data_IF_985532840741
#
_entry.id   IF_985532840741
#
_cell.length_a   1.000
_cell.length_b   1.000
_cell.length_c   1.000
_cell.angle_alpha   90.00
_cell.angle_beta   90.00
_cell.angle_gamma   90.00
#
_symmetry.space_group_name_H-M   'P 1'
#
loop_
_entity.id
_entity.type
_entity.pdbx_description
1 polymer ?
#
# COMPACT_ATOMS: atom_id res chain seq x y z
N UNK A 1 2.75 -12.86 10.12
CA UNK A 1 3.24 -12.60 8.73
C UNK A 1 4.76 -12.65 8.99
N UNK A 2 5.51 -13.21 8.14
CA UNK A 2 6.72 -13.48 7.57
C UNK A 2 7.29 -12.08 7.65
N UNK A 3 7.97 -10.57 8.00
CA UNK A 3 8.85 -10.16 7.06
C UNK A 3 9.38 -10.07 5.40
N UNK A 4 8.91 -9.70 4.72
CA UNK A 4 9.77 -9.75 3.19
C UNK A 4 10.79 -8.50 3.67
N UNK A 5 11.83 -9.40 3.42
CA UNK A 5 13.41 -8.91 2.99
C UNK A 5 13.65 -7.68 1.89
N UNK A 6 12.57 -8.57 0.88
CA UNK A 6 12.68 -7.21 -0.23
C UNK A 6 11.55 -6.27 -0.64
N UNK A 7 12.09 -5.02 -0.97
CA UNK A 7 11.50 -3.98 -0.63
C UNK A 7 10.09 -3.96 -1.37
N UNK A 8 9.26 -5.05 -1.27
CA UNK A 8 7.93 -5.14 -1.47
C UNK A 8 7.09 -4.11 -1.16
N UNK A 9 5.74 -3.42 -1.85
CA UNK A 9 5.14 -2.26 -1.26
C UNK A 9 3.80 -3.43 -0.83
N UNK A 10 3.47 -2.59 -0.01
CA UNK A 10 2.93 -3.48 1.19
C UNK A 10 1.30 -2.55 1.10
N UNK A 11 0.11 -3.42 0.78
CA UNK A 11 -0.98 -3.43 1.03
C UNK A 11 -1.65 -2.26 2.11
N UNK A 12 -2.25 -1.22 1.79
CA UNK A 12 -3.22 -0.39 3.02
C UNK A 12 -3.97 -1.20 3.79
N UNK A 13 -4.71 -2.46 3.34
CA UNK A 13 -5.69 -3.24 4.25
C UNK A 13 -5.02 -3.86 4.87
N UNK A 14 -4.32 -4.43 4.61
CA UNK A 14 -3.66 -5.96 5.49
C UNK A 14 -2.23 -5.84 5.38
N UNK A 15 -1.21 -5.36 4.96
CA UNK A 15 -0.36 -5.56 4.67
C UNK A 15 0.61 -6.42 3.98
N UNK A 16 -0.48 -6.81 2.93
CA UNK A 16 -0.30 -7.96 1.86
C UNK A 16 0.86 -7.20 0.92
N UNK A 17 1.56 -8.07 -0.17
CA UNK A 17 2.51 -7.51 -1.35
C UNK A 17 1.30 -7.04 -1.75
N UNK A 18 1.52 -6.20 -2.64
CA UNK A 18 1.43 -5.58 -4.40
C UNK A 18 2.63 -6.56 -5.19
N UNK A 19 1.85 -6.50 -6.14
CA UNK A 19 2.89 -6.60 -7.25
C UNK A 19 2.41 -5.92 -8.94
N UNK A 20 3.26 -5.43 -9.11
CA UNK A 20 3.28 -4.60 -10.16
C UNK A 20 2.75 -5.32 -11.56
N UNK A 21 0.96 -4.65 -12.27
CA UNK A 21 0.34 -5.75 -13.11
C UNK A 21 0.47 -5.23 -14.12
N UNK A 22 1.18 -3.50 -14.44
CA UNK A 22 1.20 -2.54 -15.56
C UNK A 22 1.59 -1.57 -15.28
N UNK A 23 2.16 -0.95 -16.71
CA UNK A 23 2.76 0.51 -16.77
C UNK A 23 1.54 0.95 -17.69
N UNK A 24 1.29 2.13 -17.55
CA UNK A 24 0.56 3.41 -18.18
C UNK A 24 1.09 4.24 -18.93
N UNK A 25 0.47 4.43 -20.06
CA UNK A 25 1.29 5.71 -20.95
C UNK A 25 1.57 7.08 -20.51
N UNK A 26 0.98 7.26 -19.35
CA UNK A 26 1.45 8.31 -18.07
C UNK A 26 2.47 8.17 -17.73
N UNK A 27 2.93 6.93 -17.58
CA UNK A 27 3.91 6.64 -16.87
C UNK A 27 3.48 5.94 -15.03
N UNK A 28 1.84 6.21 -15.17
CA UNK A 28 1.96 5.28 -13.67
C UNK A 28 1.93 4.28 -13.97
N UNK A 29 2.05 3.82 -12.27
CA UNK A 29 2.32 2.01 -12.57
C UNK A 29 1.06 1.67 -11.87
N UNK A 30 0.09 0.64 -12.19
CA UNK A 30 -0.49 -0.03 -11.79
C UNK A 30 0.13 -1.48 -10.54
N UNK A 31 -0.64 -1.71 -9.70
CA UNK A 31 -0.40 -2.62 -8.66
C UNK A 31 -1.58 -3.69 -8.33
N UNK A 32 -1.88 -4.41 -7.94
CA UNK A 32 -2.43 -5.32 -7.64
C UNK A 32 -1.93 -5.87 -6.44
N UNK A 33 -2.76 -5.97 -5.46
CA UNK A 33 -2.34 -6.87 -4.15
C UNK A 33 -2.81 -8.66 -4.52
N UNK A 34 -2.28 -9.32 -4.05
CA UNK A 34 -1.87 -10.58 -3.87
C UNK A 34 -2.94 -11.30 -3.46
N UNK A 35 -4.18 -10.83 -2.58
CA UNK A 35 -4.70 -11.30 -1.86
C UNK A 35 -6.04 -10.61 -1.78
N UNK A 36 -5.77 -8.91 -1.98
CA UNK A 36 -7.14 -8.45 -1.93
C UNK A 36 -7.36 -7.95 -3.25
N UNK A 37 -7.29 -8.52 -4.37
CA UNK A 37 -7.03 -8.13 -5.52
C UNK A 37 -7.74 -6.35 -5.50
N UNK A 38 -7.06 -5.47 -4.73
CA UNK A 38 -6.78 -4.17 -4.72
C UNK A 38 -5.91 -3.82 -5.60
N UNK A 39 -6.63 -2.73 -6.25
CA UNK A 39 -6.00 -2.22 -7.60
C UNK A 39 -5.09 -0.49 -6.86
N UNK A 40 -4.15 -0.29 -7.01
CA UNK A 40 -3.53 0.71 -7.18
C UNK A 40 -2.29 1.81 -8.31
N UNK A 41 -2.74 3.00 -8.25
CA UNK A 41 -1.39 3.16 -9.21
C UNK A 41 -0.47 4.15 -8.42
N UNK A 42 0.01 4.17 -8.79
CA UNK A 42 1.75 5.05 -8.61
C UNK A 42 2.05 6.32 -9.37
N UNK A 43 2.44 6.77 -8.97
CA UNK A 43 3.16 8.24 -10.02
C UNK A 43 4.74 7.44 -10.25
N UNK A 44 5.45 8.40 -11.59
CA UNK A 44 7.06 7.87 -11.57
C UNK A 44 7.89 8.04 -10.75
N UNK A 45 7.00 8.82 -9.30
CA UNK A 45 7.89 8.83 -8.13
C UNK A 45 7.52 7.98 -7.20
N UNK A 46 6.76 6.94 -7.00
CA UNK A 46 6.20 5.93 -6.06
C UNK A 46 5.08 6.59 -5.48
N UNK A 47 4.64 7.64 -6.15
CA UNK A 47 3.72 8.28 -4.18
C UNK A 47 2.29 7.47 -4.75
N UNK A 48 1.51 6.95 -4.04
CA UNK A 48 0.26 6.66 -4.62
C UNK A 48 -0.80 7.79 -5.52
N UNK A 49 -1.19 7.23 -6.57
CA UNK A 49 -1.98 8.45 -7.25
C UNK A 49 -3.18 7.89 -6.51
N UNK A 50 -4.25 8.89 -5.99
CA UNK A 50 -4.62 8.95 -5.02
C UNK A 50 -6.37 7.93 -5.18
N UNK A 51 -6.83 6.95 -4.79
CA UNK A 51 -7.88 6.67 -4.38
C UNK A 51 -8.10 5.00 -4.31
N UNK A 52 -7.44 4.11 -2.68
CA UNK A 52 -7.65 3.14 -2.51
C UNK A 52 -9.52 2.73 -2.23
N UNK A 53 -9.68 4.38 -1.71
CA UNK A 53 -11.62 4.44 -1.37
C UNK A 53 -11.32 5.46 -1.79
N UNK A 54 -12.15 5.46 -2.55
CA UNK A 54 -13.45 7.11 -2.85
C UNK A 54 -13.72 7.39 -1.85
N UNK A 55 -14.10 7.03 -0.61
CA UNK A 55 -14.14 7.81 0.32
C UNK A 55 -13.09 8.12 0.95
N UNK A 56 -13.01 9.63 1.56
CA UNK A 56 -12.17 10.39 2.11
C UNK A 56 -11.97 9.53 3.64
N UNK A 57 -13.28 9.71 3.81
CA UNK A 57 -12.67 9.61 5.61
C UNK A 57 -12.35 8.31 6.11
N UNK A 58 -12.86 7.09 4.79
CA UNK A 58 -12.36 5.65 5.09
C UNK A 58 -10.90 5.73 5.12
N UNK A 59 -10.06 6.08 3.75
CA UNK A 59 -9.07 6.59 3.18
C UNK A 59 -8.26 7.21 4.28
N UNK A 60 -8.29 7.99 5.00
CA UNK A 60 -7.59 8.92 6.25
C UNK A 60 -7.86 7.97 7.24
N UNK A 61 -8.52 7.19 7.94
CA UNK A 61 -9.02 6.19 8.73
C UNK A 61 -8.03 5.19 8.75
N UNK A 62 -8.13 4.78 7.36
CA UNK A 62 -7.35 3.34 7.08
C UNK A 62 -5.47 3.81 6.72
N UNK A 63 -5.33 5.04 6.81
CA UNK A 63 -4.02 5.61 6.71
C UNK A 63 -3.32 5.81 8.47
N UNK A 64 -4.09 6.57 9.17
CA UNK A 64 -3.86 6.50 9.92
C UNK A 64 -3.40 5.31 11.17
N UNK A 65 -4.68 4.75 10.75
CA UNK A 65 -4.61 2.71 11.32
C UNK A 65 -3.00 2.41 11.23
N UNK A 66 -2.95 2.29 9.79
CA UNK A 66 -1.69 1.69 9.26
C UNK A 66 -0.05 2.54 9.64
N UNK A 67 -0.40 3.85 9.81
CA UNK A 67 0.84 4.28 10.96
C UNK A 67 1.08 3.72 12.18
N UNK A 68 -0.10 3.91 12.84
CA UNK A 68 -0.05 3.43 14.35
C UNK A 68 0.10 2.27 14.48
N UNK A 69 -0.16 1.28 14.08
CA UNK A 69 0.26 -0.51 13.76
C UNK A 69 1.29 -0.33 13.17
N UNK A 70 2.78 0.41 12.35
CA UNK A 70 4.17 0.40 12.48
C UNK A 70 4.29 1.03 13.35
N UNK A 71 4.09 2.28 14.18
CA UNK A 71 4.85 3.03 15.26
C UNK A 71 4.89 1.52 16.65
N UNK A 72 3.75 0.96 16.97
CA UNK A 72 3.57 -0.11 17.75
C UNK A 72 4.26 -1.34 17.43
N UNK A 73 4.56 -1.43 16.35
CA UNK A 73 5.57 -2.88 15.71
C UNK A 73 7.03 -2.30 16.03
N UNK A 74 7.65 -0.90 16.02
CA UNK A 74 8.80 -0.33 16.36
C UNK A 74 9.14 -0.45 17.71
N UNK A 75 7.87 -0.23 18.52
CA UNK A 75 8.44 -0.07 20.12
C UNK A 75 8.26 -1.43 20.63
N UNK A 76 7.99 -2.53 19.76
CA UNK A 76 7.67 -4.05 20.33
C UNK A 76 9.67 -4.67 20.02
N UNK A 77 10.29 -4.22 18.96
CA UNK A 77 11.19 -4.82 18.53
C UNK A 77 12.19 -3.63 19.12
N UNK A 78 12.44 -3.06 20.64
CA UNK A 78 13.39 -2.40 21.06
C UNK A 78 13.38 -2.64 22.44
#
# INVERSE_FOLDING_TARGET
>A
MKPTTEKSLSCAIFGHNYIRSKTNIDHTAEFTCTHCDTVVLTDEHGNFDTNTVSNSQIKDTLKELYYLTRRFSKLKAS
#
